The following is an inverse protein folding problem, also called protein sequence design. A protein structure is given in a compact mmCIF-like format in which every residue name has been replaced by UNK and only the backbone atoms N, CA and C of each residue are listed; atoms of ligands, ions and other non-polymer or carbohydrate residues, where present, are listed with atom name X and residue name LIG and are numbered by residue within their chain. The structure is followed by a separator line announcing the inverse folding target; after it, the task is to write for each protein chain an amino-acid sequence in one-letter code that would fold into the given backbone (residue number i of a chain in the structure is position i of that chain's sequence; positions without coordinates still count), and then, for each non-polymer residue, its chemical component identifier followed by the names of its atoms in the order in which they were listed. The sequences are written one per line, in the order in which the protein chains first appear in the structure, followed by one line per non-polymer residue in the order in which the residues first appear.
data_IF_027482801014
#
_entry.id   IF_027482801014
#
_cell.length_a   1.000
_cell.length_b   1.000
_cell.length_c   1.000
_cell.angle_alpha   90.00
_cell.angle_beta   90.00
_cell.angle_gamma   90.00
#
_symmetry.space_group_name_H-M   'P 1'
#
loop_
_entity.id
_entity.type
_entity.pdbx_description
1 polymer ?
#
# COMPACT_ATOMS: atom_id res chain seq x y z
N UNK A 1 -0.38 2.49 9.97
CA UNK A 1 -1.84 3.00 8.98
C UNK A 1 -1.45 4.73 8.15
N UNK A 2 -1.99 5.01 7.60
CA UNK A 2 -1.94 6.26 6.81
C UNK A 2 -3.55 6.74 6.17
N UNK A 3 -4.18 8.56 6.33
CA UNK A 3 -5.34 8.58 6.10
C UNK A 3 -5.59 8.26 4.50
N UNK A 4 -6.89 7.15 4.56
CA UNK A 4 -7.39 6.74 3.24
C UNK A 4 -6.73 5.37 2.84
N UNK A 5 -6.20 4.59 3.69
CA UNK A 5 -5.53 3.41 3.70
C UNK A 5 -6.78 2.51 3.10
N UNK A 6 -7.01 1.81 2.39
CA UNK A 6 -8.19 0.73 2.00
C UNK A 6 -7.41 -0.54 1.20
N UNK A 7 -8.48 -1.73 1.28
CA UNK A 7 -7.66 -2.85 0.56
C UNK A 7 -8.03 -2.38 -1.11
N UNK A 8 -6.88 -3.04 -1.99
CA UNK A 8 -7.14 -3.03 -3.31
C UNK A 8 -7.45 -4.04 -4.38
N UNK A 9 -7.87 -4.95 -3.51
CA UNK A 9 -8.76 -5.89 -3.74
C UNK A 9 -9.85 -6.57 -3.28
N UNK A 10 -10.48 -7.12 -3.44
CA UNK A 10 -11.96 -7.58 -3.20
C UNK A 10 -11.89 -8.17 -1.88
N UNK A 11 -12.53 -7.46 -0.55
CA UNK A 11 -12.70 -7.76 0.64
C UNK A 11 -13.05 -8.94 0.96
N UNK A 12 -13.85 -9.45 0.57
CA UNK A 12 -13.94 -10.80 0.64
C UNK A 12 -12.90 -12.26 -0.01
N UNK A 13 -11.74 -11.79 -0.61
CA UNK A 13 -10.34 -12.00 -1.03
C UNK A 13 -9.76 -12.22 0.15
N UNK A 14 -10.16 -10.59 0.60
CA UNK A 14 -8.94 -10.32 1.67
C UNK A 14 -9.03 -11.48 3.37
N UNK A 15 -9.90 -12.59 2.82
CA UNK A 15 -9.96 -13.03 4.36
C UNK A 15 -9.58 -14.51 3.91
N UNK A 16 -8.84 -15.54 5.14
CA UNK A 16 -8.80 -16.74 5.51
C UNK A 16 -9.96 -17.56 4.69
N UNK A 17 -9.73 -18.65 3.95
CA UNK A 17 -10.59 -19.61 3.46
C UNK A 17 -11.70 -20.50 4.44
N UNK A 18 -10.93 -20.98 5.92
CA UNK A 18 -11.70 -21.31 6.62
C UNK A 18 -12.42 -20.73 7.30
N UNK A 19 -12.07 -19.23 7.61
CA UNK A 19 -12.87 -18.24 8.49
C UNK A 19 -13.20 -17.17 7.46
N UNK A 20 -14.49 -17.09 6.94
CA UNK A 20 -14.90 -16.31 6.00
C UNK A 20 -15.22 -15.23 6.53
N UNK A 21 -15.28 -13.32 6.08
CA UNK A 21 -16.45 -12.25 6.84
C UNK A 21 -17.54 -12.19 6.14
N UNK A 22 -18.47 -12.03 6.79
CA UNK A 22 -19.38 -11.58 6.49
C UNK A 22 -20.28 -10.38 6.13
N UNK A 23 -19.30 -9.45 7.31
CA UNK A 23 -19.52 -8.35 7.45
C UNK A 23 -18.93 -7.09 7.11
N UNK A 24 -18.12 -7.31 6.03
CA UNK A 24 -17.39 -6.41 5.41
C UNK A 24 -18.07 -5.32 5.04
N UNK A 25 -17.65 -3.94 4.74
CA UNK A 25 -18.61 -2.27 4.64
C UNK A 25 -18.53 -2.37 3.88
N UNK A 26 -17.47 -2.50 2.55
CA UNK A 26 -17.24 -2.78 1.10
C UNK A 26 -16.67 -3.07 0.33
N UNK A 27 -16.50 -3.33 -0.79
CA UNK A 27 -16.12 -4.32 -1.46
C UNK A 27 -14.39 -4.17 -1.69
N UNK A 28 -14.03 -3.16 -1.27
CA UNK A 28 -12.60 -2.86 -0.92
C UNK A 28 -12.59 -1.69 0.05
N UNK A 29 -12.42 -2.48 1.58
CA UNK A 29 -12.83 -2.15 2.97
C UNK A 29 -11.34 -1.46 3.46
N UNK A 30 -11.71 -0.44 3.99
CA UNK A 30 -11.01 0.11 4.93
C UNK A 30 -9.99 -0.42 5.47
N UNK A 31 -8.66 -0.29 5.66
CA UNK A 31 -7.37 -1.05 6.17
C UNK A 31 -7.59 -1.10 7.76
N UNK A 32 -8.66 -0.53 8.59
CA UNK A 32 -8.94 -0.71 9.73
C UNK A 32 -9.52 -1.69 9.87
N UNK A 33 -10.77 -2.31 9.09
CA UNK A 33 -11.25 -3.04 9.63
C UNK A 33 -11.02 -4.47 8.84
N UNK A 34 -9.91 -4.43 7.90
CA UNK A 34 -8.99 -5.44 7.58
C UNK A 34 -7.98 -6.01 8.62
N UNK A 35 -7.80 -5.30 9.75
CA UNK A 35 -6.73 -5.79 11.13
C UNK A 35 -7.80 -6.07 12.04
N UNK A 36 -9.13 -5.49 12.05
CA UNK A 36 -9.88 -6.12 12.83
C UNK A 36 -10.08 -7.70 12.59
N UNK A 37 -10.54 -7.75 11.60
CA UNK A 37 -10.47 -9.10 10.83
C UNK A 37 -9.57 -10.15 11.32
N UNK A 38 -8.60 -9.42 11.24
CA UNK A 38 -7.53 -10.79 11.31
C UNK A 38 -7.19 -10.45 12.92
N UNK A 39 -7.03 -9.96 13.68
CA UNK A 39 -7.27 -9.79 15.24
C UNK A 39 -8.51 -10.62 16.28
N UNK A 40 -9.30 -10.54 15.31
CA UNK A 40 -10.27 -11.04 15.28
C UNK A 40 -10.23 -12.94 15.12
N UNK A 41 -9.65 -12.97 13.73
CA UNK A 41 -9.22 -14.89 13.66
C UNK A 41 -8.20 -14.93 14.82
N UNK A 42 -7.44 -14.27 14.90
CA UNK A 42 -6.49 -14.78 16.41
C UNK A 42 -6.74 -14.95 17.65
N UNK A 43 -7.92 -14.22 17.83
CA UNK A 43 -8.64 -14.28 18.80
C UNK A 43 -9.47 -15.31 18.98
N UNK A 44 -10.40 -15.47 18.03
CA UNK A 44 -11.69 -16.84 18.02
C UNK A 44 -10.56 -18.18 17.76
N UNK A 45 -9.29 -18.33 17.38
CA UNK A 45 -8.30 -19.32 17.12
C UNK A 45 -7.04 -19.67 18.25
N UNK A 46 -7.12 -18.72 19.61
CA UNK A 46 -6.20 -18.75 20.28
C UNK A 46 -5.00 -18.61 19.69
N UNK A 47 -4.53 -17.63 18.77
CA UNK A 47 -3.17 -17.26 18.19
C UNK A 47 -2.80 -16.53 18.89
N UNK A 48 -3.01 -15.52 20.01
CA UNK A 48 -2.66 -14.43 20.79
C UNK A 48 -1.40 -15.05 21.62
N UNK A 49 -2.05 -16.60 22.32
CA UNK A 49 -1.22 -16.74 23.14
C UNK A 49 0.60 -17.46 22.66
N UNK A 50 0.60 -17.86 21.84
CA UNK A 50 1.62 -18.02 20.93
C UNK A 50 2.55 -17.23 19.97
N UNK A 51 2.11 -15.98 20.15
CA UNK A 51 2.46 -14.69 19.70
C UNK A 51 3.58 -13.66 20.98
N UNK A 52 4.84 -13.67 20.41
CA UNK A 52 5.80 -12.98 21.59
C UNK A 52 6.10 -11.74 20.27
N UNK A 53 5.05 -10.61 21.39
CA UNK A 53 5.41 -9.27 20.66
C UNK A 53 6.73 -8.77 21.22
N UNK A 54 6.38 -7.62 20.38
CA UNK A 54 7.99 -6.68 20.45
C UNK A 54 9.12 -7.66 21.14
N UNK A 55 9.42 -9.11 19.72
CA UNK A 55 10.36 -9.61 19.83
C UNK A 55 10.80 -9.64 18.57
N UNK A 56 12.04 -8.68 18.34
CA UNK A 56 12.26 -8.85 16.64
C UNK A 56 13.27 -10.18 16.79
N UNK A 57 13.19 -10.77 15.91
CA UNK A 57 14.33 -11.72 15.57
C UNK A 57 15.51 -11.06 14.80
N UNK A 58 16.57 -11.41 15.41
CA UNK A 58 17.55 -10.72 14.86
C UNK A 58 18.47 -11.69 13.75
N UNK A 59 18.73 -12.87 14.34
CA UNK A 59 19.68 -13.74 13.61
C UNK A 59 19.00 -15.15 13.96
N UNK A 60 19.08 -16.22 13.01
CA UNK A 60 18.63 -17.29 12.61
C UNK A 60 19.58 -17.91 12.13
N UNK A 61 20.56 -18.94 13.18
CA UNK A 61 21.62 -19.79 12.64
C UNK A 61 21.48 -21.73 12.48
N UNK A 62 22.03 -22.49 11.51
CA UNK A 62 21.49 -23.35 11.24
C UNK A 62 22.71 -24.61 11.71
N UNK A 63 22.46 -25.15 13.02
CA UNK A 63 23.41 -25.73 13.61
C UNK A 63 22.89 -26.93 14.77
N UNK A 64 23.87 -28.40 14.42
CA UNK A 64 23.23 -29.30 14.93
C UNK A 64 21.79 -30.17 14.51
N UNK A 65 21.27 -29.63 13.03
CA UNK A 65 20.57 -30.01 12.52
C UNK A 65 18.60 -29.22 13.01
N UNK A 66 19.04 -28.07 13.64
CA UNK A 66 18.09 -27.28 14.10
C UNK A 66 18.80 -25.51 13.92
N UNK A 67 17.23 -24.87 13.67
CA UNK A 67 17.81 -23.54 13.74
C UNK A 67 17.98 -22.93 15.20
N UNK A 68 18.72 -22.56 15.59
CA UNK A 68 18.74 -21.63 16.62
C UNK A 68 18.52 -20.03 16.28
N UNK A 69 17.32 -19.61 16.76
CA UNK A 69 17.08 -17.69 16.82
C UNK A 69 17.18 -17.43 18.17
N UNK A 70 18.02 -15.99 17.83
CA UNK A 70 18.30 -15.19 18.63
C UNK A 70 17.40 -13.70 18.58
N UNK A 71 16.85 -13.29 19.15
CA UNK A 71 15.96 -12.01 19.34
C UNK A 71 16.85 -10.54 20.07
N UNK A 72 16.80 -9.68 19.72
CA UNK A 72 16.71 -8.30 20.41
C UNK A 72 16.92 -8.63 21.79
N UNK A 73 15.98 -9.27 22.12
CA UNK A 73 16.22 -8.90 23.82
C UNK A 73 17.53 -10.25 24.36
N UNK A 74 17.62 -10.84 23.60
CA UNK A 74 18.92 -11.62 23.89
C UNK A 74 18.18 -13.39 24.09
N UNK A 75 16.81 -12.87 23.83
CA UNK A 75 16.69 -14.75 24.12
C UNK A 75 17.04 -15.82 22.88
N UNK A 76 17.13 -16.76 23.42
CA UNK A 76 17.59 -17.98 22.33
C UNK A 76 17.03 -19.26 21.95
N UNK A 77 16.04 -19.48 21.28
CA UNK A 77 15.72 -20.99 21.65
C UNK A 77 16.13 -21.51 20.01
N UNK A 78 15.68 -22.69 19.77
CA UNK A 78 15.99 -23.70 19.32
C UNK A 78 15.05 -24.86 18.45
N UNK A 79 14.56 -24.48 17.26
CA UNK A 79 13.71 -25.12 16.38
C UNK A 79 14.40 -25.71 15.63
N UNK A 80 13.38 -27.05 14.69
CA UNK A 80 13.44 -27.93 14.08
C UNK A 80 13.07 -27.44 12.57
N UNK A 81 12.03 -26.58 12.52
CA UNK A 81 11.32 -25.39 11.34
C UNK A 81 11.21 -23.80 11.44
N UNK A 82 11.77 -23.24 10.93
CA UNK A 82 11.20 -22.02 11.03
C UNK A 82 10.83 -21.00 9.40
N UNK A 83 9.77 -20.47 10.03
CA UNK A 83 8.97 -19.95 8.91
C UNK A 83 8.91 -18.86 8.88
N UNK A 84 9.54 -17.75 7.42
CA UNK A 84 10.00 -16.49 7.83
C UNK A 84 8.65 -15.98 7.51
N UNK A 85 7.76 -15.45 7.92
CA UNK A 85 6.30 -14.76 7.30
C UNK A 85 6.71 -13.08 7.56
N UNK A 86 7.63 -12.51 7.24
CA UNK A 86 8.30 -11.44 7.35
C UNK A 86 7.13 -10.54 6.55
N UNK A 87 6.68 -10.69 5.31
CA UNK A 87 6.39 -9.95 4.55
C UNK A 87 7.19 -9.09 3.41
N UNK A 88 6.92 -8.42 2.78
CA UNK A 88 7.72 -7.66 1.74
C UNK A 88 7.31 -6.13 1.85
N UNK A 89 6.85 -5.26 2.72
CA UNK A 89 6.07 -3.75 2.71
C UNK A 89 6.73 -3.53 4.27
N UNK A 90 8.17 -4.16 4.58
CA UNK A 90 8.49 -3.62 6.12
C UNK A 90 9.42 -2.76 6.17
N UNK A 91 10.33 -2.63 5.01
CA UNK A 91 11.39 -1.70 5.02
C UNK A 91 11.12 -0.38 4.50
N UNK A 92 10.84 0.72 4.64
CA UNK A 92 10.38 1.83 4.09
C UNK A 92 11.57 2.17 3.19
N UNK A 93 11.56 2.81 1.84
CA UNK A 93 12.50 2.91 0.92
C UNK A 93 12.53 4.86 0.84
N UNK A 94 13.19 5.20 1.55
CA UNK A 94 14.04 7.24 1.91
C UNK A 94 14.15 6.67 0.31
N UNK A 95 14.06 8.56 -0.27
CA UNK A 95 14.49 8.58 -1.47
C UNK A 95 16.23 9.33 -1.13
N UNK A 96 16.60 9.04 -2.62
CA UNK A 96 18.15 10.00 -2.28
C UNK A 96 18.11 10.98 -3.40
N UNK A 97 17.66 11.87 -2.30
CA UNK A 97 17.27 13.48 -2.63
C UNK A 97 18.58 14.45 -1.80
N UNK A 98 18.97 15.36 -2.73
CA UNK A 98 20.00 16.40 -2.28
C UNK A 98 19.25 17.05 -0.82
N UNK A 99 19.99 16.83 0.30
CA UNK A 99 19.10 17.85 1.20
C UNK A 99 17.77 16.95 2.32
N UNK A 100 17.49 16.45 1.98
CA UNK A 100 16.08 15.21 2.50
C UNK A 100 16.50 15.28 3.61
N UNK A 101 17.77 15.83 4.78
CA UNK A 101 17.66 15.84 5.82
C UNK A 101 18.03 17.49 6.55
N UNK A 102 17.59 17.94 5.83
CA UNK A 102 17.53 19.96 6.25
C UNK A 102 16.12 20.01 6.29
N UNK A 103 15.13 19.59 5.75
CA UNK A 103 14.05 19.76 5.97
C UNK A 103 13.35 20.13 7.87
N UNK A 104 12.66 21.52 8.06
CA UNK A 104 12.70 21.56 9.00
C UNK A 104 11.78 20.96 10.23
N UNK A 105 10.32 21.17 8.92
CA UNK A 105 9.03 20.57 9.28
C UNK A 105 8.78 19.15 9.70
N UNK A 106 8.14 18.55 9.89
CA UNK A 106 7.73 17.21 10.35
C UNK A 106 7.69 16.30 8.88
N UNK A 107 8.66 15.75 8.90
CA UNK A 107 8.76 14.82 7.59
C UNK A 107 8.37 13.19 8.13
N UNK A 108 8.26 12.08 7.24
CA UNK A 108 7.99 10.58 7.67
C UNK A 108 7.60 10.02 6.34
N UNK A 109 7.57 8.68 6.30
CA UNK A 109 7.19 8.26 5.41
C UNK A 109 6.01 7.53 5.57
N UNK A 110 5.18 6.96 4.25
CA UNK A 110 3.64 6.36 4.65
C UNK A 110 3.34 5.71 5.69
N UNK A 111 4.41 4.70 5.56
CA UNK A 111 4.81 3.33 6.69
C UNK A 111 4.78 3.83 7.91
N UNK A 112 5.13 4.80 8.29
CA UNK A 112 5.80 5.40 9.67
C UNK A 112 4.35 6.91 10.17
N UNK A 113 3.54 6.88 9.73
CA UNK A 113 2.44 8.00 9.60
C UNK A 113 2.61 8.44 10.93
N UNK A 114 3.19 9.38 11.05
CA UNK A 114 2.74 10.44 12.62
C UNK A 114 1.48 10.83 12.60
N UNK A 115 0.45 10.06 13.26
CA UNK A 115 -0.77 10.54 14.02
C UNK A 115 -0.96 12.08 14.85
N UNK A 116 0.05 11.94 15.57
CA UNK A 116 0.36 13.30 16.05
C UNK A 116 0.29 14.75 15.26
N UNK A 117 1.16 14.35 14.27
CA UNK A 117 0.73 15.65 13.25
C UNK A 117 -0.15 16.14 12.85
N UNK A 118 -0.94 17.14 13.14
CA UNK A 118 -1.63 18.08 12.37
C UNK A 118 -1.64 18.41 11.07
N UNK A 119 -2.65 18.12 10.40
CA UNK A 119 -2.14 18.06 8.23
C UNK A 119 -3.01 19.19 8.26
N UNK A 120 -4.43 19.53 9.03
CA UNK A 120 -5.02 20.51 8.82
C UNK A 120 -4.83 21.67 8.85
N UNK A 121 -5.27 22.24 7.39
CA UNK A 121 -4.84 23.96 6.79
C UNK A 121 -3.37 23.99 6.94
N UNK A 122 -2.80 22.94 6.67
CA UNK A 122 -0.92 22.77 6.07
C UNK A 122 -0.95 22.86 4.71
N UNK A 123 0.22 23.49 4.23
CA UNK A 123 0.29 23.14 3.43
C UNK A 123 1.56 21.71 3.07
N UNK A 124 1.04 20.67 2.27
CA UNK A 124 1.70 18.93 2.18
C UNK A 124 2.34 19.07 1.08
N UNK A 125 4.08 18.71 0.99
CA UNK A 125 4.41 18.31 -0.08
C UNK A 125 4.22 16.40 0.06
N UNK A 126 4.06 15.70 -1.17
CA UNK A 126 4.09 14.40 -0.99
C UNK A 126 4.67 13.70 -3.02
N UNK A 127 5.46 13.08 -2.17
CA UNK A 127 6.42 12.43 -2.87
C UNK A 127 5.98 11.27 -3.45
N UNK A 128 5.58 10.73 -4.73
CA UNK A 128 5.12 9.68 -4.96
C UNK A 128 3.47 9.51 -5.16
N UNK A 129 3.53 8.66 -6.40
CA UNK A 129 2.03 8.35 -6.80
C UNK A 129 1.74 6.89 -7.00
N UNK A 130 2.04 5.72 -6.41
CA UNK A 130 1.43 4.78 -6.00
C UNK A 130 1.07 4.48 -5.25
N UNK A 131 0.08 3.50 -4.80
CA UNK A 131 -1.03 3.21 -4.50
C UNK A 131 -1.23 3.93 -2.36
N UNK A 132 -0.30 4.18 -2.40
CA UNK A 132 -0.44 5.17 -0.87
C UNK A 132 -0.31 6.40 -1.19
N UNK A 133 -0.01 6.90 -2.03
CA UNK A 133 0.28 8.20 -2.58
C UNK A 133 -1.19 8.82 -3.27
N UNK A 134 -1.61 7.98 -3.77
CA UNK A 134 -2.99 7.91 -4.65
C UNK A 134 -3.87 7.97 -3.42
N UNK A 135 -3.66 7.40 -2.63
CA UNK A 135 -4.74 7.34 -1.52
C UNK A 135 -4.72 7.98 -0.93
N UNK A 136 -3.67 8.29 -0.37
CA UNK A 136 -3.39 9.61 0.75
C UNK A 136 -3.34 11.13 -0.32
N UNK A 137 -3.80 11.05 -1.48
CA UNK A 137 -3.73 12.46 -2.11
C UNK A 137 -5.44 12.65 -2.00
N UNK A 138 -6.33 11.38 -2.50
CA UNK A 138 -8.14 11.96 -1.75
C UNK A 138 -8.32 11.81 -0.67
N UNK A 139 -7.50 11.28 0.08
CA UNK A 139 -8.08 11.52 1.32
C UNK A 139 -7.75 13.03 2.22
N UNK A 140 -6.70 13.75 2.20
CA UNK A 140 -5.85 14.53 2.77
C UNK A 140 -6.38 15.92 2.03
N UNK A 141 -6.98 15.82 0.66
CA UNK A 141 -6.98 17.30 -0.48
C UNK A 141 -8.16 18.34 0.28
N UNK A 142 -9.17 17.32 0.49
CA UNK A 142 -10.58 18.22 1.49
C UNK A 142 -9.63 19.00 2.81
N UNK A 143 -8.82 18.85 3.67
CA UNK A 143 -8.53 18.98 5.01
C UNK A 143 -7.27 19.74 4.78
N UNK A 144 -6.66 20.18 3.76
CA UNK A 144 -5.34 20.78 3.42
C UNK A 144 -5.60 21.94 2.87
N UNK A 145 -4.55 23.13 3.34
CA UNK A 145 -4.36 24.09 2.92
C UNK A 145 -4.09 24.27 1.04
N UNK A 146 -3.09 23.46 1.03
CA UNK A 146 -2.19 22.88 -0.39
C UNK A 146 -1.41 21.67 -0.47
N UNK A 147 -1.54 21.03 -1.76
CA UNK A 147 -1.33 19.46 -1.28
C UNK A 147 -0.50 19.77 -2.81
N UNK A 148 0.72 19.63 -2.80
CA UNK A 148 1.86 19.34 -3.62
C UNK A 148 2.20 17.83 -4.66
N UNK A 149 1.62 17.34 -5.31
CA UNK A 149 1.98 15.62 -5.11
C UNK A 149 2.82 15.72 -6.26
N UNK A 150 4.47 15.20 -6.30
CA UNK A 150 5.39 14.95 -6.59
C UNK A 150 5.44 13.97 -7.29
N UNK A 151 5.18 14.06 -8.76
CA UNK A 151 4.80 13.02 -9.54
C UNK A 151 6.26 12.79 -10.49
N UNK A 152 6.69 11.66 -10.38
CA UNK A 152 8.16 11.07 -11.57
C UNK A 152 7.54 10.21 -12.53
N UNK A 153 6.49 9.87 -11.85
CA UNK A 153 5.84 8.79 -12.99
C UNK A 153 4.07 8.82 -13.11
N UNK A 154 3.34 8.88 -13.92
CA UNK A 154 1.93 8.64 -14.05
C UNK A 154 1.57 7.27 -13.77
N UNK A 155 0.74 6.90 -12.74
CA UNK A 155 0.24 5.38 -12.61
C UNK A 155 -1.09 5.23 -13.68
N UNK A 156 -1.18 4.11 -14.20
CA UNK A 156 -2.66 3.46 -14.56
C UNK A 156 -3.35 3.49 -12.93
N UNK A 157 -4.17 4.16 -13.37
CA UNK A 157 -5.55 4.13 -12.23
C UNK A 157 -6.93 3.11 -13.27
N UNK A 158 -6.74 2.17 -12.34
CA UNK A 158 -8.51 1.13 -12.73
C UNK A 158 -9.26 2.64 -11.35
N UNK A 159 -10.19 2.29 -12.23
CA UNK A 159 -11.11 2.90 -11.71
C UNK A 159 -12.38 1.88 -10.57
N UNK A 160 -12.62 1.99 -9.51
CA UNK A 160 -13.08 1.09 -8.89
C UNK A 160 -14.30 1.80 -7.71
N UNK A 161 -15.60 1.34 -8.37
CA UNK A 161 -16.86 2.06 -8.15
C UNK A 161 -17.00 1.30 -6.61
N UNK A 162 -16.94 2.93 -5.72
CA UNK A 162 -17.31 2.41 -4.34
C UNK A 162 -18.93 1.91 -3.53
N UNK A 163 -18.53 0.42 -3.66
CA UNK A 163 -19.51 -0.34 -3.25
C UNK A 163 -19.42 -0.47 -2.04
N UNK A 164 -20.59 0.07 -1.20
CA UNK A 164 -20.82 -0.33 0.00
C UNK A 164 -22.18 -1.26 0.18
N UNK A 165 -21.49 -2.54 1.59
CA UNK A 165 -22.49 -3.12 1.37
C UNK A 165 -23.63 -2.91 1.99
N UNK A 166 -24.85 -3.54 1.92
CA UNK A 166 -25.98 -3.29 2.47
C UNK A 166 -26.28 -4.33 3.72
N UNK A 167 -27.13 -3.83 4.55
CA UNK A 167 -27.33 -4.74 6.08
C UNK A 167 -28.05 -5.86 5.28
N UNK A 168 -28.53 -5.79 4.37
CA UNK A 168 -29.43 -7.50 3.47
C UNK A 168 -28.53 -7.85 3.04
N UNK A 169 -27.25 -7.94 2.31
CA UNK A 169 -26.67 -8.58 1.55
C UNK A 169 -25.61 -8.90 2.92
N UNK A 170 -25.36 -8.11 3.56
CA UNK A 170 -24.62 -8.62 4.82
C UNK A 170 -25.27 -9.89 6.06
N UNK A 171 -26.66 -9.71 5.89
CA UNK A 171 -27.52 -10.77 6.43
C UNK A 171 -27.65 -12.13 5.93
N UNK A 172 -27.49 -11.90 4.29
CA UNK A 172 -28.00 -12.97 3.19
C UNK A 172 -26.37 -13.42 3.62
N UNK A 173 -25.16 -12.80 4.05
CA UNK A 173 -23.82 -13.86 3.69
C UNK A 173 -23.52 -13.96 4.79
N UNK A 174 -24.34 -13.80 6.36
CA UNK A 174 -24.71 -14.49 7.53
C UNK A 174 -25.29 -15.51 7.59
N UNK A 175 -26.32 -15.68 7.06
CA UNK A 175 -27.31 -16.66 6.96
C UNK A 175 -27.08 -17.78 5.99
N UNK A 176 -26.15 -17.88 4.94
CA UNK A 176 -25.82 -18.76 3.86
C UNK A 176 -24.48 -18.86 3.83
N UNK A 177 -23.60 -19.47 4.56
CA UNK A 177 -22.56 -20.12 4.25
C UNK A 177 -22.35 -20.16 2.69
N UNK A 178 -22.76 -20.79 2.23
CA UNK A 178 -22.87 -21.24 0.77
C UNK A 178 -22.59 -20.59 -0.51
N UNK A 179 -23.69 -19.57 -0.41
CA UNK A 179 -23.47 -18.27 -0.74
C UNK A 179 -21.83 -17.06 -0.78
N UNK A 180 -21.63 -17.53 0.36
CA UNK A 180 -20.28 -16.40 0.94
C UNK A 180 -19.36 -17.19 0.10
N UNK A 181 -19.13 -18.75 0.53
CA UNK A 181 -18.07 -19.50 -0.10
C UNK A 181 -18.31 -19.46 -1.16
N UNK A 182 -19.22 -19.36 -2.08
CA UNK A 182 -19.12 -19.26 -3.86
C UNK A 182 -18.83 -17.78 -4.35
N UNK A 183 -18.98 -16.53 -3.34
CA UNK A 183 -18.82 -15.21 -3.60
C UNK A 183 -17.13 -15.49 -3.49
N UNK A 184 -16.50 -15.99 -2.59
CA UNK A 184 -15.40 -16.17 -2.04
C UNK A 184 -14.72 -16.64 -3.24
N UNK A 185 -14.91 -17.55 -3.83
CA UNK A 185 -14.31 -18.83 -5.00
C UNK A 185 -14.26 -17.94 -6.47
N UNK A 186 -15.46 -17.58 -6.49
CA UNK A 186 -15.82 -17.15 -7.78
C UNK A 186 -14.58 -15.99 -7.87
N UNK A 187 -14.63 -14.80 -7.13
CA UNK A 187 -13.54 -13.85 -7.14
C UNK A 187 -12.05 -14.35 -7.07
N UNK A 188 -12.12 -15.23 -6.56
CA UNK A 188 -10.62 -15.56 -6.17
C UNK A 188 -10.33 -16.33 -7.51
N UNK A 189 -11.63 -17.06 -8.27
CA UNK A 189 -11.22 -17.26 -9.93
C UNK A 189 -11.00 -16.63 -10.78
N UNK A 190 -12.00 -15.25 -10.59
CA UNK A 190 -11.65 -14.20 -11.34
C UNK A 190 -10.02 -13.57 -11.31
N UNK A 191 -9.51 -13.37 -9.86
CA UNK A 191 -8.48 -12.87 -9.94
C UNK A 191 -7.19 -13.85 -10.43
N UNK A 192 -7.14 -14.53 -9.76
CA UNK A 192 -6.10 -15.63 -9.94
C UNK A 192 -5.90 -16.01 -11.38
N UNK A 193 -7.41 -16.79 -11.69
CA UNK A 193 -7.06 -17.44 -13.55
C UNK A 193 -7.43 -16.49 -14.22
N UNK A 194 -8.33 -15.39 -14.40
CA UNK A 194 -8.41 -14.68 -14.94
C UNK A 194 -7.35 -13.28 -14.95
N UNK A 195 -7.29 -12.14 -14.22
CA UNK A 195 -6.13 -11.09 -14.26
C UNK A 195 -4.78 -11.62 -14.26
N UNK A 196 -4.29 -12.16 -12.96
CA UNK A 196 -2.61 -12.49 -12.89
C UNK A 196 -2.40 -13.40 -13.86
N UNK A 197 -3.38 -14.61 -14.23
CA UNK A 197 -3.12 -15.36 -15.22
C UNK A 197 -2.42 -14.70 -16.47
N UNK A 198 -3.63 -13.86 -16.64
CA UNK A 198 -3.45 -12.80 -18.06
C UNK A 198 -1.97 -11.75 -18.18
N UNK A 199 -1.48 -11.51 -16.79
CA UNK A 199 -0.50 -10.76 -16.66
C UNK A 199 0.74 -11.69 -17.00
N UNK A 200 0.97 -12.73 -16.53
CA UNK A 200 1.85 -13.28 -16.81
C UNK A 200 2.20 -14.29 -18.00
N UNK A 201 1.00 -14.52 -18.82
CA UNK A 201 1.16 -14.75 -20.23
C UNK A 201 0.82 -13.69 -21.33
N UNK A 202 0.74 -12.41 -20.80
CA UNK A 202 0.93 -11.50 -21.92
C UNK A 202 -0.29 -11.40 -22.72
N UNK A 203 -1.78 -12.08 -21.67
CA UNK A 203 -2.99 -11.76 -22.72
C UNK A 203 -3.35 -10.54 -23.05
N UNK A 204 -3.11 -10.02 -24.25
CA UNK A 204 -3.39 -9.03 -24.47
C UNK A 204 -4.72 -7.89 -24.78
N UNK A 205 -5.99 -9.04 -24.73
CA UNK A 205 -7.46 -8.73 -24.95
C UNK A 205 -7.89 -8.21 -23.18
N UNK A 206 -7.46 -8.59 -22.45
CA UNK A 206 -7.64 -8.38 -20.78
C UNK A 206 -7.11 -7.04 -20.93
N UNK A 207 -6.05 -7.12 -20.91
CA UNK A 207 -4.52 -5.97 -20.50
C UNK A 207 -5.21 -5.30 -21.06
N UNK A 208 -6.13 -5.03 -22.77
CA UNK A 208 -6.15 -3.66 -23.39
C UNK A 208 -7.24 -3.19 -23.02
N UNK A 209 -8.31 -3.83 -22.29
CA UNK A 209 -9.67 -3.34 -21.98
C UNK A 209 -9.70 -2.83 -20.31
N UNK A 210 -8.93 -3.58 -19.48
CA UNK A 210 -8.30 -2.39 -18.23
C UNK A 210 -7.67 -1.26 -18.75
N UNK A 211 -6.69 -0.86 -19.86
CA UNK A 211 -5.68 -0.07 -19.81
C UNK A 211 -7.25 0.96 -20.80
N UNK A 212 -7.84 0.58 -21.19
CA UNK A 212 -9.21 1.30 -22.07
C UNK A 212 -10.10 2.13 -20.90
N UNK A 213 -10.48 1.08 -20.13
CA UNK A 213 -11.27 1.57 -18.46
C UNK A 213 -10.57 2.45 -17.88
N UNK A 214 -8.83 2.20 -17.80
CA UNK A 214 -8.05 3.24 -17.19
C UNK A 214 -7.96 4.58 -17.84
N UNK A 215 -8.15 5.03 -19.31
CA UNK A 215 -7.97 6.00 -19.93
C UNK A 215 -9.57 6.70 -19.58
N UNK A 216 -10.42 5.86 -20.01
CA UNK A 216 -12.15 6.14 -19.58
C UNK A 216 -12.37 6.90 -18.46
N UNK A 217 -11.54 6.58 -17.59
CA UNK A 217 -11.32 7.29 -15.76
C UNK A 217 -10.20 8.20 -16.41
N UNK A 218 -9.08 8.44 -16.56
CA UNK A 218 -8.66 9.63 -16.95
C UNK A 218 -9.34 10.89 -17.72
N UNK A 219 -10.25 10.62 -18.92
CA UNK A 219 -11.09 11.00 -19.29
C UNK A 219 -11.95 12.41 -18.71
N UNK A 220 -12.55 11.60 -17.01
CA UNK A 220 -12.72 12.51 -16.83
C UNK A 220 -12.27 14.07 -15.93
N UNK A 221 -11.16 13.87 -16.29
CA UNK A 221 -9.97 15.12 -15.97
C UNK A 221 -10.31 16.04 -16.78
N UNK A 222 -11.07 17.19 -16.54
CA UNK A 222 -11.15 18.49 -17.38
C UNK A 222 -10.29 19.37 -17.99
N UNK A 223 -8.75 19.29 -16.85
CA UNK A 223 -8.16 20.53 -17.49
C UNK A 223 -7.17 19.37 -18.50
N UNK A 224 -6.76 19.99 -19.53
CA UNK A 224 -5.94 19.26 -20.07
C UNK A 224 -4.53 19.49 -20.34
N UNK A 225 -3.68 20.04 -19.42
CA UNK A 225 -2.29 20.24 -19.20
C UNK A 225 -2.09 19.32 -18.17
N UNK A 226 -3.22 19.19 -17.00
CA UNK A 226 -3.23 17.86 -15.49
C UNK A 226 -3.60 16.87 -16.68
N UNK A 227 -4.78 16.31 -17.17
CA UNK A 227 -4.82 15.64 -18.18
C UNK A 227 -3.85 14.76 -18.77
N UNK A 228 -2.51 15.38 -19.19
CA UNK A 228 -1.29 15.25 -20.19
C UNK A 228 -0.11 14.76 -19.02
N UNK A 229 -0.30 15.42 -18.20
CA UNK A 229 0.02 15.21 -16.45
C UNK A 229 0.57 13.44 -15.88
N UNK A 230 -0.56 13.26 -16.10
CA UNK A 230 -1.60 12.24 -15.12
C UNK A 230 -1.61 11.03 -16.18
N UNK A 231 -1.25 11.14 -17.57
CA UNK A 231 -1.29 10.31 -18.23
C UNK A 231 -0.03 9.42 -18.70
N UNK A 232 -0.21 7.84 -18.30
CA UNK A 232 0.56 7.34 -18.16
C UNK A 232 1.33 6.70 -19.44
N UNK A 233 2.64 7.07 -19.56
CA UNK A 233 3.83 6.82 -20.76
C UNK A 233 3.51 5.52 -21.15
N UNK A 234 3.21 3.86 -20.50
CA UNK A 234 3.82 2.60 -20.59
C UNK A 234 2.76 1.71 -20.24
N UNK A 235 2.44 0.83 -20.93
CA UNK A 235 1.76 -0.22 -21.12
C UNK A 235 0.95 -0.57 -19.66
N UNK A 236 -0.16 -0.68 -19.57
CA UNK A 236 -1.05 -1.01 -18.54
C UNK A 236 -0.64 -2.35 -17.77
N UNK A 237 -0.35 -2.79 -16.83
CA UNK A 237 0.27 -4.25 -16.13
C UNK A 237 1.81 -4.19 -16.23
N UNK A 238 2.14 -3.09 -16.95
CA UNK A 238 3.93 -3.39 -16.93
C UNK A 238 4.71 -2.69 -15.44
N UNK A 239 3.55 -2.16 -14.61
CA UNK A 239 3.60 -1.85 -13.11
C UNK A 239 2.59 -2.15 -12.23
N UNK A 240 2.61 -2.29 -11.46
CA UNK A 240 1.31 -2.70 -10.35
C UNK A 240 0.61 -1.57 -10.36
N UNK A 241 -0.60 -2.11 -10.95
CA UNK A 241 -2.15 -1.13 -11.09
C UNK A 241 -1.95 -0.24 -10.01
N UNK A 242 -3.23 0.47 -10.01
CA UNK A 242 -3.77 1.34 -8.90
C UNK A 242 -4.77 1.43 -8.85
N UNK A 243 -5.57 0.98 -7.80
CA UNK A 243 -7.27 0.79 -7.41
C UNK A 243 -7.77 2.85 -6.89
N UNK A 244 -8.20 3.42 -7.57
CA UNK A 244 -9.10 4.26 -6.98
C UNK A 244 -9.88 4.82 -7.45
N UNK A 245 -11.13 5.18 -6.23
CA UNK A 245 -12.23 6.05 -6.99
C UNK A 245 -12.83 7.50 -6.83
N UNK A 246 -11.70 7.82 -6.62
CA UNK A 246 -11.55 9.46 -6.41
C UNK A 246 -10.29 10.20 -6.31
N UNK A 247 -9.08 9.73 -6.60
CA UNK A 247 -8.18 10.03 -6.88
C UNK A 247 -8.32 11.38 -8.43
N UNK A 248 -8.84 11.23 -8.82
CA UNK A 248 -8.80 11.74 -10.29
C UNK A 248 -10.18 13.38 -10.06
N UNK A 249 -10.39 12.88 -8.69
CA UNK A 249 -12.12 14.31 -8.37
C UNK A 249 -10.91 14.87 -7.46
N UNK A 250 -9.67 14.33 -6.62
CA UNK A 250 -9.23 14.85 -5.73
C UNK A 250 -7.74 15.80 -6.19
N UNK A 251 -7.16 15.24 -7.32
CA UNK A 251 -6.21 15.96 -8.17
C UNK A 251 -7.28 17.20 -8.97
N UNK A 252 -8.34 17.30 -8.92
CA UNK A 252 -9.12 18.46 -10.08
C UNK A 252 -9.26 19.47 -9.11
N UNK A 253 -8.99 19.63 -7.61
CA UNK A 253 -9.65 20.55 -6.53
C UNK A 253 -8.42 21.35 -6.84
N UNK A 254 -8.91 22.89 -6.59
CA UNK A 254 -8.13 23.78 -6.57
C UNK A 254 -6.98 24.12 -5.44
N UNK A 255 -6.79 23.22 -4.55
CA UNK A 255 -5.89 23.16 -3.48
C UNK A 255 -4.87 21.97 -4.19
N UNK A 256 -4.86 21.60 -4.83
CA UNK A 256 -4.28 20.16 -5.33
C UNK A 256 -3.28 20.48 -6.58
N UNK A 257 -2.29 20.35 -6.33
CA UNK A 257 -1.22 20.86 -7.70
C UNK A 257 -0.10 19.41 -8.21
N UNK A 258 -0.07 18.74 -9.47
CA UNK A 258 0.42 17.80 -9.47
C UNK A 258 1.56 18.53 -10.17
N UNK A 259 3.05 18.21 -9.57
CA UNK A 259 4.59 18.91 -9.98
C UNK A 259 4.67 17.24 -10.32
N UNK A 260 5.42 17.53 -12.11
CA UNK A 260 6.18 16.58 -12.82
C UNK A 260 7.96 16.90 -12.66
N UNK A 261 7.95 18.24 -12.42
CA UNK A 261 9.49 18.52 -12.71
C UNK A 261 11.00 17.46 -12.00
N UNK A 262 11.32 17.49 -11.97
CA UNK A 262 12.69 16.75 -11.19
C UNK A 262 12.82 17.63 -10.05
N UNK A 263 13.02 16.82 -9.00
CA UNK A 263 13.00 17.46 -7.66
C UNK A 263 14.48 18.04 -7.53
N UNK A 264 15.04 18.93 -7.50
CA UNK A 264 16.37 19.15 -7.52
C UNK A 264 17.20 19.05 -6.13
N UNK A 265 16.48 18.89 -4.98
CA UNK A 265 16.90 18.67 -3.66
C UNK A 265 15.80 19.86 -2.81
N UNK A 266 16.10 19.03 -1.60
CA UNK A 266 15.25 19.75 -0.36
C UNK A 266 15.50 20.68 0.95
N UNK A 267 14.83 21.50 0.64
CA UNK A 267 15.43 22.73 1.72
C UNK A 267 14.76 22.92 3.13
N UNK A 268 14.99 23.79 4.15
CA UNK A 268 14.56 23.85 5.60
C UNK A 268 13.01 23.95 5.14
N UNK A 269 12.69 24.86 4.23
CA UNK A 269 11.55 24.98 4.40
C UNK A 269 10.21 24.20 3.32
N UNK A 270 11.01 23.65 2.13
CA UNK A 270 10.18 23.49 1.10
C UNK A 270 11.35 22.32 0.51
N UNK A 271 10.65 22.23 -0.86
CA UNK A 271 11.25 21.56 -1.95
C UNK A 271 11.48 21.91 -3.31
N UNK A 272 12.23 21.80 -4.03
CA UNK A 272 12.99 22.79 -4.89
C UNK A 272 12.89 21.90 -6.13
N UNK A 273 12.22 22.43 -6.99
CA UNK A 273 12.27 21.86 -8.75
C UNK A 273 12.52 22.62 -9.57
N UNK A 274 13.00 22.55 -10.83
CA UNK A 274 13.89 23.30 -11.36
C UNK A 274 14.15 25.01 -11.45
N UNK A 275 14.70 24.79 -10.15
CA UNK A 275 15.22 26.36 -9.19
C UNK A 275 14.17 27.15 -8.17
N UNK A 276 12.87 26.70 -8.95
CA UNK A 276 11.34 27.67 -7.80
C UNK A 276 11.20 26.46 -6.47
N UNK A 277 11.05 27.15 -5.91
CA UNK A 277 11.14 26.63 -4.01
C UNK A 277 9.79 26.49 -3.92
N UNK A 278 8.99 25.48 -3.20
CA UNK A 278 8.03 25.05 -3.45
C UNK A 278 7.88 24.84 -1.85
N UNK A 279 7.03 25.91 -1.12
CA UNK A 279 6.82 25.93 0.66
C UNK A 279 5.89 25.04 1.35
N UNK A 280 6.35 24.14 2.05
CA UNK A 280 5.63 23.41 2.74
C UNK A 280 5.92 23.47 3.99
N UNK A 281 5.01 22.93 4.80
CA UNK A 281 4.97 22.89 6.06
C UNK A 281 5.17 21.42 7.21
N UNK A 282 4.75 20.29 5.88
CA UNK A 282 5.05 18.74 6.46
C UNK A 282 5.22 18.18 4.65
N UNK A 283 6.32 17.09 5.12
CA UNK A 283 6.91 16.23 3.71
C UNK A 283 6.09 14.75 4.48
N UNK A 284 5.57 14.32 3.30
CA UNK A 284 5.40 13.04 2.87
C UNK A 284 5.84 12.21 2.18
N UNK A 285 6.52 10.91 2.38
CA UNK A 285 7.34 10.28 1.72
C UNK A 285 6.92 9.25 1.18
N UNK A 286 6.12 8.93 -0.35
CA UNK A 286 4.90 7.33 -0.67
C UNK A 286 5.76 7.20 -1.54
N UNK A 287 7.22 6.77 -0.61
CA UNK A 287 8.55 6.46 -2.02
C UNK A 287 8.67 4.93 -1.52
N UNK A 288 7.64 4.07 -1.37
CA UNK A 288 7.59 2.63 -1.49
C UNK A 288 8.71 1.84 -0.40
N UNK A 289 8.82 0.61 -0.58
CA UNK A 289 9.19 -0.08 0.11
C UNK A 289 10.77 -0.82 -0.23
N UNK A 290 12.00 -1.43 0.05
CA UNK A 290 12.80 -2.16 -0.03
C UNK A 290 12.24 -3.73 -0.06
N UNK A 291 11.37 -3.90 -1.39
CA UNK A 291 10.69 -5.26 -1.41
C UNK A 291 11.73 -6.26 -1.26
N UNK A 292 12.65 -6.33 -2.01
CA UNK A 292 14.03 -7.13 -1.91
C UNK A 292 14.58 -7.52 -0.60
N UNK A 293 14.25 -6.91 0.69
CA UNK A 293 14.65 -6.83 2.05
C UNK A 293 14.43 -8.19 2.30
N UNK A 294 13.23 -9.03 2.04
CA UNK A 294 12.60 -9.87 2.63
C UNK A 294 12.51 -10.31 4.19
N UNK A 295 13.94 -10.74 4.45
CA UNK A 295 13.97 -11.19 6.20
C UNK A 295 15.42 -10.20 6.53
N UNK A 296 15.44 -9.58 5.64
CA UNK A 296 16.74 -8.61 6.62
C UNK A 296 16.23 -7.51 7.09
N UNK A 297 16.21 -6.86 8.88
CA UNK A 297 18.30 -6.92 8.75
C UNK A 297 18.48 -8.04 9.68
N UNK A 298 17.53 -9.19 9.81
CA UNK A 298 17.64 -10.21 10.24
C UNK A 298 18.87 -10.86 9.70
N UNK A 299 19.82 -11.73 10.24
CA UNK A 299 20.92 -12.20 9.39
C UNK A 299 20.73 -13.85 10.04
N UNK A 300 20.67 -14.62 8.94
CA UNK A 300 20.52 -15.85 8.13
C UNK A 300 21.70 -16.94 7.97
N UNK A 301 21.94 -17.25 8.78
CA UNK A 301 23.08 -18.15 8.42
C UNK A 301 22.64 -20.11 8.00
N UNK A 302 22.67 -20.06 6.82
CA UNK A 302 22.51 -22.00 6.42
C UNK A 302 23.24 -22.75 6.86
N UNK A 303 23.44 -23.80 6.38
CA UNK A 303 24.27 -25.05 6.40
C UNK A 303 25.08 -24.75 6.18
N UNK A 304 26.52 -24.93 6.71
CA UNK A 304 28.03 -24.86 6.24
C UNK A 304 28.44 -23.15 6.06
N UNK A 305 27.97 -22.45 6.78
CA UNK A 305 27.60 -21.06 6.99
C UNK A 305 27.67 -20.07 5.79
N UNK A 306 26.31 -20.84 4.90
CA UNK A 306 26.06 -19.87 3.98
C UNK A 306 25.20 -18.74 4.87
N UNK A 307 25.71 -17.73 4.05
CA UNK A 307 24.70 -17.13 4.20
C UNK A 307 23.15 -16.63 3.50
N UNK A 308 22.06 -16.49 3.63
CA UNK A 308 20.70 -16.28 2.98
C UNK A 308 20.39 -15.25 2.71
N UNK A 309 21.12 -13.95 3.06
CA UNK A 309 20.60 -12.46 3.06
C UNK A 309 20.97 -11.83 1.35
#
# INVERSE_FOLDING_TARGET
TYPGIACDVPSHLYSYSFELNPDWSEFTSPGAEVQEYFEGVSTRYGIDEHIQFNEAVIRCTWMDDEWEIETEKGHIERFRWVIAATGILHHPKYPDIEGLDTFEGPMFHTARWDHNIQIADKRIGLIGTGSSGVQITAAVAPEVENLKVFQRTAQWIVPNDRVVYTEEEKEAFRTDADLLQKLHKEMSTAFNDGFATSVIDGNSELLDGIQERCLEALDTVQDAELKEKLRPTYKAACKRLVVSHNFYDAVQRDNVDIVTETIDRIEPNGVVTEGELHELDVLVLATGFHVDAFMRPMNITGRNGIDLN
#
